data_IF_324430865952
#
_entry.id   IF_324430865952
#
_cell.length_a   1.000
_cell.length_b   1.000
_cell.length_c   1.000
_cell.angle_alpha   90.00
_cell.angle_beta   90.00
_cell.angle_gamma   90.00
#
_symmetry.space_group_name_H-M   'P 1'
#
loop_
_entity.id
_entity.type
_entity.pdbx_description
1 polymer ?
#
# COMPACT_ATOMS: atom_id res chain seq x y z
N UNK A 1 -3.17 -18.03 0.45
CA UNK A 1 -3.51 -17.62 0.03
C UNK A 1 -4.57 -16.34 0.65
N UNK A 2 -3.92 -14.88 0.27
CA UNK A 2 -4.26 -13.68 1.20
C UNK A 2 -5.20 -12.72 0.14
N UNK A 3 -6.36 -12.17 0.65
CA UNK A 3 -6.52 -11.12 -0.21
C UNK A 3 -6.71 -9.64 0.88
N UNK A 4 -6.24 -8.30 0.50
CA UNK A 4 -6.18 -7.10 0.93
C UNK A 4 -7.62 -6.69 0.07
N UNK A 5 -8.60 -5.83 1.24
CA UNK A 5 -9.85 -5.42 1.19
C UNK A 5 -9.27 -3.47 0.36
N UNK A 6 -9.52 -3.31 -0.64
CA UNK A 6 -9.25 -1.71 -1.19
C UNK A 6 -10.60 -0.83 -0.34
N UNK A 7 -10.11 0.70 -0.97
CA UNK A 7 -11.59 1.27 -0.52
C UNK A 7 -12.68 1.39 -0.83
N UNK A 8 -12.97 0.56 -2.34
CA UNK A 8 -14.12 0.56 -2.79
C UNK A 8 -14.49 -0.97 -2.49
N UNK A 9 -14.20 -1.62 -1.61
CA UNK A 9 -14.76 -2.85 -1.18
C UNK A 9 -14.47 -4.04 -1.51
N UNK A 10 -13.83 -4.23 -2.57
CA UNK A 10 -12.85 -5.07 -3.67
C UNK A 10 -11.85 -5.82 -2.58
N UNK A 11 -11.63 -6.76 -3.23
CA UNK A 11 -10.94 -7.76 -2.37
C UNK A 11 -9.92 -8.68 -3.73
N UNK A 12 -9.13 -8.00 -3.49
CA UNK A 12 -7.60 -8.49 -4.38
C UNK A 12 -6.88 -9.58 -3.94
N UNK A 13 -6.54 -10.67 -4.85
CA UNK A 13 -5.48 -11.48 -4.01
C UNK A 13 -4.43 -11.25 -4.37
N UNK A 14 -3.51 -10.96 -2.86
CA UNK A 14 -1.93 -10.39 -2.71
C UNK A 14 -1.37 -11.99 -2.74
N UNK A 15 0.29 -11.72 -3.15
CA UNK A 15 1.31 -12.43 -2.75
C UNK A 15 2.02 -12.23 -1.17
N UNK A 16 3.05 -12.83 -0.93
CA UNK A 16 3.63 -12.66 0.60
C UNK A 16 3.91 -11.22 0.60
N UNK A 17 5.25 -11.07 -0.51
CA UNK A 17 5.64 -9.24 -0.50
C UNK A 17 4.65 -8.63 -0.16
N UNK A 18 3.91 -8.54 -1.51
CA UNK A 18 2.75 -7.74 -1.33
C UNK A 18 2.35 -7.52 0.04
N UNK A 19 1.55 -8.41 0.59
CA UNK A 19 1.18 -8.72 1.96
C UNK A 19 2.48 -7.80 2.91
N UNK A 20 3.26 -8.28 2.78
CA UNK A 20 4.49 -7.46 3.69
C UNK A 20 4.53 -5.91 3.67
N UNK A 21 4.44 -5.71 2.28
CA UNK A 21 4.43 -4.11 2.24
C UNK A 21 3.36 -3.80 2.26
N UNK A 22 1.97 -4.18 2.31
CA UNK A 22 0.79 -3.75 2.76
C UNK A 22 1.09 -3.59 4.85
N UNK A 23 1.30 -4.47 5.69
CA UNK A 23 1.58 -4.79 6.77
C UNK A 23 2.67 -3.59 7.08
N UNK A 24 3.67 -3.67 6.47
CA UNK A 24 4.46 -1.99 6.32
C UNK A 24 3.99 -1.03 6.65
N UNK A 25 2.98 -0.71 5.41
CA UNK A 25 2.56 1.02 5.08
C UNK A 25 1.35 0.97 6.10
N UNK A 26 0.37 -0.29 6.89
CA UNK A 26 -0.70 -0.25 7.75
C UNK A 26 0.02 0.38 9.19
N UNK A 27 1.15 -0.11 9.94
CA UNK A 27 1.54 0.19 10.81
C UNK A 27 2.25 1.55 10.58
N UNK A 28 3.35 1.88 9.88
CA UNK A 28 3.86 3.00 9.82
C UNK A 28 2.97 3.74 9.10
N UNK A 29 1.64 3.86 8.38
CA UNK A 29 0.52 4.21 8.09
C UNK A 29 1.43 5.03 6.61
N UNK A 30 2.80 5.58 6.26
CA UNK A 30 3.67 5.61 5.15
C UNK A 30 4.12 4.96 4.68
N UNK A 31 4.89 4.77 3.74
CA UNK A 31 6.23 4.25 3.66
C UNK A 31 7.18 5.23 2.61
N UNK A 32 8.06 5.63 2.50
CA UNK A 32 9.05 6.52 2.48
C UNK A 32 9.32 5.99 0.80
N UNK A 33 9.74 6.57 -0.52
CA UNK A 33 10.08 5.82 -1.34
C UNK A 33 11.42 5.01 -1.42
N UNK A 34 12.50 6.14 -0.35
CA UNK A 34 13.94 6.32 0.11
C UNK A 34 13.98 4.95 0.71
N UNK A 35 13.33 4.44 1.49
CA UNK A 35 13.23 3.35 2.12
C UNK A 35 12.75 2.04 1.96
N UNK A 36 12.59 1.89 0.64
CA UNK A 36 12.31 0.74 -0.51
C UNK A 36 13.63 0.59 -0.88
N UNK A 37 13.80 -0.50 -1.05
CA UNK A 37 14.86 -1.91 -1.78
C UNK A 37 14.60 -1.67 -3.42
N UNK A 38 15.19 -1.63 -4.29
CA UNK A 38 15.41 -1.92 -5.46
C UNK A 38 13.68 -2.70 -5.95
N UNK A 39 13.92 -4.16 -4.57
CA UNK A 39 12.95 -5.10 -4.91
C UNK A 39 11.90 -4.66 -4.40
N UNK A 40 11.42 -3.96 -3.56
CA UNK A 40 10.44 -3.36 -2.98
C UNK A 40 10.13 -2.29 -3.92
N UNK A 41 10.33 -1.58 -4.03
CA UNK A 41 10.14 -0.36 -5.09
C UNK A 41 9.59 -0.70 -5.91
N UNK A 42 9.91 -2.10 -7.06
CA UNK A 42 8.79 -2.53 -8.02
C UNK A 42 8.24 -2.89 -7.69
N UNK A 43 7.94 -3.66 -6.81
CA UNK A 43 6.45 -4.46 -6.26
C UNK A 43 5.58 -3.43 -5.65
N UNK A 44 5.95 -1.94 -5.41
CA UNK A 44 4.81 -0.90 -4.48
C UNK A 44 4.72 -0.08 -5.89
N UNK A 45 5.18 -0.42 -6.75
CA UNK A 45 5.19 0.33 -8.32
C UNK A 45 4.20 -0.46 -8.76
N UNK A 46 4.43 -2.18 -8.82
CA UNK A 46 3.07 -2.88 -9.65
C UNK A 46 1.46 -3.11 -8.57
N UNK A 47 2.09 -2.52 -7.08
CA UNK A 47 0.85 -2.79 -6.31
C UNK A 47 -0.05 -1.34 -6.64
N UNK A 48 0.80 0.03 -6.70
CA UNK A 48 -0.17 0.95 -7.65
C UNK A 48 -1.09 1.10 -8.60
N UNK A 49 -0.23 0.12 -9.59
CA UNK A 49 -1.02 -0.32 -10.65
C UNK A 49 -2.17 -1.35 -10.48
N UNK A 50 -1.77 -2.12 -9.42
CA UNK A 50 -3.02 -2.76 -9.68
C UNK A 50 -4.51 -2.62 -8.09
N UNK A 51 -3.77 -0.68 -8.33
CA UNK A 51 -4.84 -0.26 -6.76
C UNK A 51 -4.78 -0.67 -5.38
N UNK A 52 -3.70 -1.60 -4.72
CA UNK A 52 -3.55 -1.32 -3.55
C UNK A 52 -3.06 -0.66 -2.56
N UNK A 53 -2.31 0.13 -3.33
CA UNK A 53 -1.14 1.46 -2.69
C UNK A 53 -1.73 2.36 -3.48
N UNK A 54 -1.98 3.38 -2.82
CA UNK A 54 -1.66 4.69 -3.08
C UNK A 54 -0.14 5.46 -3.53
N UNK A 55 -0.07 6.47 -4.58
CA UNK A 55 1.49 7.22 -4.58
C UNK A 55 1.25 8.49 -4.05
N UNK A 56 1.90 9.48 -3.19
CA UNK A 56 1.71 10.76 -2.95
C UNK A 56 2.74 11.26 -2.81
N UNK A 57 2.82 12.67 -2.93
CA UNK A 57 3.82 13.35 -3.04
C UNK A 57 3.92 14.22 -2.69
N UNK A 58 4.41 14.44 -1.42
CA UNK A 58 4.10 16.16 -0.28
C UNK A 58 5.75 16.70 0.01
N UNK A 59 6.16 18.00 0.84
CA UNK A 59 6.98 18.40 0.81
C UNK A 59 8.03 17.48 1.26
N UNK A 60 8.06 16.91 1.85
CA UNK A 60 8.89 15.44 2.41
C UNK A 60 9.41 14.20 1.58
N UNK A 61 8.99 14.40 -0.17
CA UNK A 61 9.55 13.66 -0.75
C UNK A 61 7.68 12.66 -0.97
N UNK A 62 8.49 11.84 -2.14
CA UNK A 62 7.21 10.42 -2.59
C UNK A 62 7.60 9.63 -1.36
N UNK A 63 5.83 9.31 -1.18
CA UNK A 63 5.47 8.06 -0.39
C UNK A 63 4.39 7.40 -1.05
N UNK A 64 4.41 6.12 0.11
CA UNK A 64 3.29 5.14 -0.25
C UNK A 64 2.20 4.88 0.46
N UNK A 65 1.22 4.60 0.51
CA UNK A 65 0.00 4.21 1.78
C UNK A 65 -1.09 3.45 1.23
N UNK A 66 -1.12 2.80 2.01
CA UNK A 66 -2.25 1.38 1.92
C UNK A 66 -3.44 2.36 1.12
N UNK A 67 -4.13 1.75 0.02
CA UNK A 67 -5.40 2.08 0.06
C UNK A 67 -6.86 1.40 0.18
N UNK A 68 -6.51 1.29 1.94
CA UNK A 68 -7.49 0.85 2.65
C UNK A 68 -9.08 1.20 2.54
N UNK A 69 -10.52 0.67 3.09
CA UNK A 69 -10.84 0.59 3.28
C UNK A 69 -11.20 1.31 4.72
N UNK A 70 -10.85 2.27 5.24
CA UNK A 70 -10.75 3.01 6.36
C UNK A 70 -12.33 2.89 6.64
N UNK A 71 -12.97 2.20 7.76
CA UNK A 71 -14.32 1.95 7.79
C UNK A 71 -14.76 3.88 8.03
N UNK A 72 -15.11 4.75 7.11
CA UNK A 72 -15.32 5.88 6.95
C UNK A 72 -16.82 6.27 7.58
N UNK A 73 -17.33 4.80 8.57
CA UNK A 73 -18.36 5.08 9.38
C UNK A 73 -18.32 5.12 11.02
N UNK A 74 -17.13 4.99 11.32
CA UNK A 74 -16.60 5.35 12.83
C UNK A 74 -15.92 6.09 13.38
N UNK A 75 -16.27 7.71 12.76
CA UNK A 75 -16.02 8.93 13.30
C UNK A 75 -16.69 9.67 13.92
#
# INVERSE_FOLDING_TARGET
MRFFEISSGMRVPVNEEEQTLINRATESKRIRFEELEEREGEIARLMVTRGLLNREHDDDGEFYTVNDCADLWRF
#
